data_IF_181232510258
#
_entry.id   IF_181232510258
#
_cell.length_a   1.000
_cell.length_b   1.000
_cell.length_c   1.000
_cell.angle_alpha   90.00
_cell.angle_beta   90.00
_cell.angle_gamma   90.00
#
_symmetry.space_group_name_H-M   'P 1'
#
loop_
_entity.id
_entity.type
_entity.pdbx_description
1 polymer ?
#
# COMPACT_ATOMS: atom_id res chain seq x y z
N UNK A 1 11.02 24.76 18.87
CA UNK A 1 9.84 24.26 19.15
C UNK A 1 9.39 23.38 19.10
N UNK A 2 9.03 22.59 20.15
CA UNK A 2 8.94 21.38 20.19
C UNK A 2 7.92 20.69 19.80
N UNK A 3 7.82 19.61 18.45
CA UNK A 3 6.99 19.12 17.34
C UNK A 3 6.80 17.76 18.31
N UNK A 4 5.29 17.46 18.74
CA UNK A 4 5.29 15.61 18.47
C UNK A 4 4.08 15.68 17.33
N UNK A 5 4.54 14.55 16.66
CA UNK A 5 3.72 14.04 15.57
C UNK A 5 3.29 12.53 16.07
N UNK A 6 1.65 11.91 15.60
CA UNK A 6 1.29 10.71 16.48
C UNK A 6 0.83 10.58 14.32
N UNK A 7 1.58 9.47 13.78
CA UNK A 7 1.85 9.09 12.72
C UNK A 7 0.42 8.56 11.97
N UNK A 8 0.08 9.15 11.49
CA UNK A 8 -1.72 8.49 10.74
C UNK A 8 -1.34 7.11 9.47
N UNK A 9 -2.02 6.57 9.44
CA UNK A 9 -2.59 5.55 8.03
C UNK A 9 -1.66 5.87 6.51
N UNK A 10 -1.94 6.93 6.35
CA UNK A 10 -1.45 7.69 5.51
C UNK A 10 0.40 8.02 5.45
N UNK A 11 0.75 8.75 6.89
CA UNK A 11 2.47 8.49 6.83
C UNK A 11 2.10 7.42 6.65
N UNK A 12 2.37 6.00 7.85
CA UNK A 12 2.79 5.10 7.73
C UNK A 12 3.58 4.12 6.85
N UNK A 13 2.04 4.87 5.27
CA UNK A 13 2.38 4.12 4.03
C UNK A 13 3.57 5.01 3.06
N UNK A 14 3.66 6.20 3.60
CA UNK A 14 4.68 6.70 2.71
C UNK A 14 6.04 6.64 3.69
N UNK A 15 6.61 6.00 4.72
CA UNK A 15 7.11 5.36 5.78
C UNK A 15 7.41 3.65 4.98
N UNK A 16 6.70 3.34 4.40
CA UNK A 16 6.64 1.94 4.16
C UNK A 16 7.88 2.09 2.99
N UNK A 17 6.94 2.98 2.06
CA UNK A 17 7.58 3.05 0.22
C UNK A 17 9.03 3.63 0.34
N UNK A 18 9.35 4.71 1.35
CA UNK A 18 10.32 4.92 1.60
C UNK A 18 11.31 4.02 2.15
N UNK A 19 10.82 2.77 2.90
CA UNK A 19 11.92 2.06 3.73
C UNK A 19 11.89 0.52 2.25
N UNK A 20 11.36 1.02 1.01
CA UNK A 20 10.97 0.25 0.03
C UNK A 20 10.67 -0.95 -0.23
N UNK A 21 9.41 -0.65 0.84
CA UNK A 21 8.16 -1.55 0.48
C UNK A 21 7.44 -1.57 -0.91
N UNK A 22 7.39 -2.49 -1.64
CA UNK A 22 6.96 -2.71 -3.16
C UNK A 22 5.45 -2.36 -3.14
N UNK A 23 4.67 -3.06 -1.92
CA UNK A 23 3.19 -3.34 -1.56
C UNK A 23 2.80 -1.70 -1.28
N UNK A 24 3.78 -0.74 -0.72
CA UNK A 24 3.75 0.58 -0.04
C UNK A 24 3.84 1.27 -1.36
N UNK A 25 4.86 0.93 -2.54
CA UNK A 25 5.24 1.97 -3.25
C UNK A 25 4.14 1.74 -3.96
N UNK A 26 3.49 0.44 -4.12
CA UNK A 26 2.23 0.39 -5.38
C UNK A 26 1.27 0.97 -4.77
N UNK A 27 0.72 0.95 -3.68
CA UNK A 27 0.06 2.00 -3.02
C UNK A 27 -0.41 3.52 -3.19
N UNK A 28 1.30 3.90 -3.09
CA UNK A 28 1.09 5.26 -3.23
C UNK A 28 0.84 5.85 -4.70
N UNK A 29 1.17 4.61 -5.49
CA UNK A 29 1.00 4.93 -6.52
C UNK A 29 0.04 5.15 -7.29
N UNK A 30 -0.67 3.93 -7.20
CA UNK A 30 -2.26 3.80 -6.88
C UNK A 30 -2.97 4.76 -6.29
N UNK A 31 -2.76 5.34 -5.23
CA UNK A 31 -4.06 6.81 -5.10
C UNK A 31 -3.33 8.26 -5.49
N UNK A 32 -1.85 7.95 -5.78
CA UNK A 32 -1.73 9.39 -6.17
C UNK A 32 -2.26 9.21 -7.76
N UNK A 33 -2.33 8.28 -8.35
CA UNK A 33 -3.06 8.20 -9.99
C UNK A 33 -4.50 8.44 -9.84
N UNK A 34 -5.27 7.79 -9.40
CA UNK A 34 -6.69 7.65 -8.48
C UNK A 34 -6.87 9.16 -8.37
N UNK A 35 -6.22 9.82 -7.59
CA UNK A 35 -6.91 11.51 -7.29
C UNK A 35 -5.81 12.26 -8.30
N UNK A 36 -4.90 12.03 -8.86
CA UNK A 36 -4.76 13.12 -9.99
C UNK A 36 -2.99 13.82 -9.57
N UNK A 37 -2.82 12.86 -8.44
CA UNK A 37 -1.80 13.86 -7.65
C UNK A 37 -0.25 13.89 -8.27
N UNK A 38 -0.24 13.82 -9.59
CA UNK A 38 1.45 13.53 -10.01
C UNK A 38 2.55 14.19 -9.47
N UNK A 39 1.84 15.69 -9.31
CA UNK A 39 3.07 16.87 -9.18
C UNK A 39 3.93 16.26 -8.15
N UNK A 40 3.05 15.56 -6.79
CA UNK A 40 3.43 15.52 -5.73
C UNK A 40 4.57 14.50 -5.72
N UNK A 41 4.68 13.61 -6.85
CA UNK A 41 5.72 12.50 -7.29
C UNK A 41 6.59 12.85 -7.74
N UNK A 42 6.63 13.83 -9.32
CA UNK A 42 7.35 13.59 -9.93
C UNK A 42 8.33 15.04 -9.49
N UNK A 43 7.06 16.09 -9.51
CA UNK A 43 8.13 17.23 -9.08
C UNK A 43 8.09 17.41 -7.05
N UNK A 44 7.47 16.90 -6.70
CA UNK A 44 7.54 16.95 -4.80
C UNK A 44 8.73 16.25 -4.66
N UNK A 45 8.96 14.86 -5.11
CA UNK A 45 9.61 13.79 -4.83
C UNK A 45 10.78 13.60 -5.53
N UNK A 46 10.73 13.72 -6.54
CA UNK A 46 11.59 13.53 -7.93
C UNK A 46 11.05 12.03 -8.18
N UNK A 47 10.41 11.09 -8.11
CA UNK A 47 9.62 10.04 -8.49
C UNK A 47 10.01 9.97 -9.63
N UNK A 48 10.58 9.15 -10.25
CA UNK A 48 10.03 8.72 -11.98
C UNK A 48 9.13 7.77 -12.28
N UNK A 49 8.10 8.69 -13.02
CA UNK A 49 6.73 7.74 -13.18
C UNK A 49 7.28 7.09 -14.82
N UNK A 50 8.04 7.83 -15.13
CA UNK A 50 8.15 7.02 -17.07
C UNK A 50 8.25 5.65 -17.36
N UNK A 51 8.85 4.81 -16.12
CA UNK A 51 8.80 3.23 -16.69
C UNK A 51 7.67 2.90 -16.23
N UNK A 52 6.34 3.14 -15.41
CA UNK A 52 5.14 2.91 -15.08
C UNK A 52 4.22 3.44 -16.47
N UNK A 53 4.32 4.57 -16.97
CA UNK A 53 3.47 5.46 -17.98
C UNK A 53 3.85 4.32 -18.75
N UNK A 54 4.98 3.93 -19.30
CA UNK A 54 5.43 2.60 -20.80
C UNK A 54 4.74 1.55 -20.41
N UNK A 55 5.31 0.94 -19.23
CA UNK A 55 4.72 -0.09 -19.06
C UNK A 55 3.00 -0.30 -19.47
N UNK A 56 2.33 0.47 -18.75
CA UNK A 56 1.03 0.92 -18.39
C UNK A 56 0.42 0.89 -20.37
N UNK A 57 0.83 1.60 -21.18
CA UNK A 57 0.63 2.11 -22.35
C UNK A 57 0.87 1.21 -23.29
N UNK A 58 2.09 0.14 -22.95
CA UNK A 58 2.23 -0.94 -23.90
C UNK A 58 1.41 -2.31 -23.51
N UNK A 59 1.00 -2.74 -22.22
CA UNK A 59 -0.03 -3.56 -21.65
C UNK A 59 -1.82 -3.42 -21.93
N UNK A 60 -1.98 -2.53 -22.29
CA UNK A 60 -3.26 -1.81 -22.28
C UNK A 60 -3.49 -0.61 -23.00
N UNK A 61 -2.88 -1.32 -24.27
CA UNK A 61 -2.64 -0.31 -25.21
C UNK A 61 -4.31 0.23 -26.33
N UNK A 62 -5.30 -1.07 -26.16
CA UNK A 62 -6.54 -1.21 -27.03
C UNK A 62 -7.55 -1.27 -25.42
N UNK A 63 -7.48 -0.84 -24.30
CA UNK A 63 -7.89 -0.91 -23.15
C UNK A 63 -8.76 0.12 -22.61
N UNK A 64 -9.62 0.65 -23.04
CA UNK A 64 -10.57 1.87 -22.57
C UNK A 64 -9.75 2.30 -21.02
N UNK A 65 -10.22 1.43 -20.22
CA UNK A 65 -9.52 1.29 -18.62
C UNK A 65 -10.75 1.90 -17.96
N UNK A 66 -11.73 2.15 -18.20
CA UNK A 66 -12.93 2.93 -17.87
C UNK A 66 -13.23 2.95 -16.34
N UNK A 67 -12.74 1.72 -15.54
CA UNK A 67 -13.20 1.57 -14.26
C UNK A 67 -11.62 2.73 -13.33
N UNK A 68 -10.85 2.87 -14.24
CA UNK A 68 -10.23 3.49 -13.82
C UNK A 68 -9.54 4.63 -13.99
N UNK A 69 -10.68 5.14 -14.69
CA UNK A 69 -10.51 7.01 -14.67
C UNK A 69 -10.31 7.34 -13.52
N UNK A 70 -9.00 8.54 -13.52
CA UNK A 70 -8.57 9.23 -12.32
C UNK A 70 -10.07 9.78 -11.75
N UNK A 71 -10.12 10.14 -10.65
CA UNK A 71 -10.72 11.27 -10.14
C UNK A 71 -10.35 12.79 -9.98
N UNK A 72 -11.20 13.33 -10.87
CA UNK A 72 -10.57 14.93 -10.65
C UNK A 72 -10.93 15.91 -9.53
N UNK A 73 -10.78 16.01 -8.29
CA UNK A 73 -11.41 16.43 -7.06
C UNK A 73 -11.57 18.23 -7.10
N UNK A 74 -10.61 18.82 -8.04
CA UNK A 74 -10.22 20.22 -8.65
C UNK A 74 -11.08 20.80 -9.91
N UNK A 75 -11.47 19.61 -10.48
CA UNK A 75 -12.20 20.44 -11.68
C UNK A 75 -11.74 20.67 -12.64
N UNK A 76 -10.14 20.49 -12.73
CA UNK A 76 -9.06 21.12 -13.75
C UNK A 76 -9.77 20.15 -15.22
N UNK A 77 -9.48 20.95 -15.96
CA UNK A 77 -9.99 20.17 -17.33
C UNK A 77 -8.65 19.37 -17.78
N UNK A 78 -9.23 18.36 -17.98
CA UNK A 78 -7.99 16.89 -18.55
C UNK A 78 -8.94 17.03 -19.67
N UNK A 79 -7.75 16.31 -20.68
CA UNK A 79 -8.43 16.11 -22.00
C UNK A 79 -8.90 14.80 -21.89
N UNK A 80 -9.83 14.33 -22.83
CA UNK A 80 -10.40 12.87 -22.78
C UNK A 80 -9.03 12.11 -23.40
N UNK A 81 -8.26 12.61 -23.56
CA UNK A 81 -7.09 11.72 -24.28
C UNK A 81 -6.07 11.31 -22.76
N UNK A 82 -5.44 12.60 -21.77
CA UNK A 82 -5.65 12.41 -20.80
C UNK A 82 -5.36 11.33 -19.82
N UNK A 83 -7.00 11.84 -19.83
CA UNK A 83 -8.07 10.66 -18.98
C UNK A 83 -7.83 9.02 -19.23
N UNK A 84 -7.82 8.92 -20.12
CA UNK A 84 -7.60 7.54 -20.81
C UNK A 84 -6.15 7.23 -20.62
N UNK A 85 -5.41 7.89 -20.58
CA UNK A 85 -3.81 7.38 -20.51
C UNK A 85 -3.81 7.13 -19.25
N UNK A 86 -3.76 8.03 -18.23
CA UNK A 86 -4.20 8.27 -16.93
C UNK A 86 -4.79 6.91 -16.53
N UNK A 87 -5.64 6.53 -17.07
CA UNK A 87 -6.81 5.28 -16.46
C UNK A 87 -5.74 3.72 -16.77
N UNK A 88 -4.93 3.96 -17.92
CA UNK A 88 -4.11 2.57 -18.22
C UNK A 88 -2.95 2.58 -16.89
N UNK A 89 -2.36 3.65 -16.51
CA UNK A 89 -1.39 4.37 -15.76
C UNK A 89 -2.11 3.85 -14.43
N UNK A 90 -3.33 4.20 -14.06
CA UNK A 90 -3.96 3.66 -12.53
C UNK A 90 -4.63 2.12 -12.74
N UNK A 91 -4.89 1.61 -13.56
CA UNK A 91 -5.16 0.24 -13.92
C UNK A 91 -3.71 -0.86 -13.64
N UNK A 92 -3.17 -0.51 -14.59
CA UNK A 92 -1.53 -1.16 -14.58
C UNK A 92 -0.99 -0.84 -12.77
N UNK A 93 -1.01 -0.22 -11.99
CA UNK A 93 -0.08 -0.21 -10.61
C UNK A 93 -1.19 -0.94 -9.93
N UNK A 94 -2.82 -0.69 -10.08
CA UNK A 94 -4.02 -0.98 -9.11
C UNK A 94 -3.53 -2.75 -8.85
N UNK A 95 -3.44 -3.50 -10.54
CA UNK A 95 -3.24 -4.90 -10.77
C UNK A 95 -2.19 -5.21 -9.93
N UNK A 96 -0.89 -5.05 -10.11
CA UNK A 96 0.18 -4.94 -9.34
C UNK A 96 0.05 -4.73 -8.18
N UNK A 97 -0.53 -3.51 -7.09
CA UNK A 97 -0.67 -3.20 -6.44
C UNK A 97 -1.52 -4.72 -5.55
N UNK A 98 -2.76 -5.10 -6.07
CA UNK A 98 -3.55 -6.56 -5.91
C UNK A 98 -2.22 -7.81 -5.76
N UNK A 99 -1.83 -7.85 -6.66
CA UNK A 99 -0.96 -8.98 -6.71
C UNK A 99 0.13 -9.22 -5.18
N UNK A 100 0.81 -7.50 -5.06
CA UNK A 100 1.81 -7.11 -3.72
C UNK A 100 0.96 -7.89 -2.97
N UNK A 101 0.08 -7.35 -2.55
CA UNK A 101 -1.09 -7.30 -1.19
C UNK A 101 -1.13 -8.61 -1.06
N UNK A 102 -1.81 -9.33 -2.23
CA UNK A 102 -2.17 -10.80 -1.58
C UNK A 102 -0.99 -11.66 -1.34
N UNK A 103 0.09 -11.67 -2.07
CA UNK A 103 1.62 -12.31 -1.37
C UNK A 103 1.86 -11.92 0.17
N UNK A 104 1.52 -10.74 0.57
CA UNK A 104 2.14 -10.13 2.06
C UNK A 104 0.85 -10.63 2.60
N UNK A 105 -0.36 -10.83 2.30
CA UNK A 105 -1.55 -11.21 3.20
C UNK A 105 -1.01 -13.31 3.21
N UNK A 106 -0.58 -13.70 2.13
CA UNK A 106 -0.17 -15.54 1.89
C UNK A 106 1.04 -15.37 2.99
N UNK A 107 1.98 -14.60 3.06
CA UNK A 107 3.38 -14.72 3.96
C UNK A 107 3.05 -14.14 5.18
N UNK A 108 1.89 -13.67 5.85
CA UNK A 108 1.01 -13.52 6.98
C UNK A 108 -0.04 -13.72 7.78
N UNK A 109 -0.47 -14.73 7.38
CA UNK A 109 -1.73 -15.13 7.61
C UNK A 109 -2.32 -14.81 9.53
N UNK A 110 -1.09 -14.44 9.74
CA UNK A 110 -1.55 -13.51 11.34
C UNK A 110 -2.01 -11.90 11.32
N UNK A 111 -1.90 -12.21 9.76
CA UNK A 111 -2.70 -10.60 10.23
C UNK A 111 -4.07 -10.75 9.57
N UNK A 112 -4.85 -11.83 9.36
CA UNK A 112 -6.15 -12.21 9.43
C UNK A 112 -6.78 -11.39 7.57
N UNK A 113 -6.56 -11.63 6.82
CA UNK A 113 -6.74 -10.62 6.27
C UNK A 113 -6.92 -11.46 4.85
N UNK A 114 -7.59 -12.64 4.87
CA UNK A 114 -8.05 -13.69 3.47
C UNK A 114 -8.77 -12.89 2.92
N UNK A 115 -10.21 -12.24 4.07
CA UNK A 115 -11.06 -11.69 2.80
C UNK A 115 -10.73 -10.58 2.05
N UNK A 116 -9.37 -10.36 1.91
CA UNK A 116 -9.09 -9.48 1.33
C UNK A 116 -8.25 -10.12 -0.14
N UNK A 117 -8.15 -11.03 -0.03
CA UNK A 117 -7.49 -11.82 -1.15
C UNK A 117 -8.75 -12.00 -2.03
N UNK A 118 -8.93 -11.28 -3.41
CA UNK A 118 -9.48 -10.79 -4.26
C UNK A 118 -9.41 -11.85 -5.51
N UNK A 119 -7.91 -11.66 -6.32
CA UNK A 119 -8.06 -12.33 -7.51
C UNK A 119 -7.92 -14.00 -7.71
N UNK A 120 -7.40 -14.50 -6.82
CA UNK A 120 -7.96 -15.95 -6.71
C UNK A 120 -9.69 -16.55 -6.64
N UNK A 121 -10.27 -15.40 -6.07
CA UNK A 121 -11.60 -15.14 -6.01
C UNK A 121 -12.22 -15.22 -7.60
N UNK A 122 -11.51 -14.98 -8.70
CA UNK A 122 -11.95 -14.47 -9.77
C UNK A 122 -12.36 -15.49 -10.98
N UNK A 123 -13.41 -15.46 -11.26
CA UNK A 123 -13.55 -16.65 -12.29
C UNK A 123 -13.24 -16.00 -13.98
N UNK A 124 -12.03 -15.52 -14.48
CA UNK A 124 -11.75 -15.37 -15.38
C UNK A 124 -12.31 -15.41 -16.47
N UNK A 125 -12.62 -16.84 -16.74
CA UNK A 125 -13.83 -17.19 -17.85
C UNK A 125 -14.82 -16.86 -18.03
N UNK A 126 -15.94 -16.95 -16.71
CA UNK A 126 -16.82 -16.41 -17.18
C UNK A 126 -16.77 -14.24 -16.70
N UNK A 127 -15.80 -13.99 -16.47
CA UNK A 127 -15.82 -12.47 -15.63
C UNK A 127 -17.15 -12.27 -14.53
N UNK A 128 -16.61 -12.91 -13.34
CA UNK A 128 -17.15 -12.95 -12.05
C UNK A 128 -16.41 -12.91 -11.31
N UNK A 129 -17.06 -12.57 -10.17
CA UNK A 129 -16.11 -12.90 -8.39
C UNK A 129 -17.37 -13.50 -7.70
N UNK A 130 -16.80 -13.84 -6.93
CA UNK A 130 -17.48 -14.92 -5.43
C UNK A 130 -17.03 -14.00 -4.58
N UNK A 131 -17.95 -13.25 -3.74
CA UNK A 131 -17.99 -12.59 -2.52
C UNK A 131 -18.88 -12.60 -1.61
N UNK A 132 -18.78 -13.46 -0.59
CA UNK A 132 -19.62 -13.86 0.61
C UNK A 132 -20.49 -14.67 0.20
N UNK A 133 -20.13 -15.69 -0.94
CA UNK A 133 -21.21 -17.03 -0.68
C UNK A 133 -22.50 -15.96 -2.41
N UNK A 134 -21.53 -14.87 -2.66
CA UNK A 134 -22.75 -14.61 -3.91
C UNK A 134 -21.59 -14.02 -4.88
N UNK A 135 -22.23 -14.23 -6.29
CA UNK A 135 -21.83 -13.83 -7.46
C UNK A 135 -21.80 -12.63 -7.89
N UNK A 136 -20.81 -11.91 -8.37
CA UNK A 136 -20.84 -10.57 -8.69
C UNK A 136 -20.23 -10.36 -9.81
N UNK A 137 -20.77 -10.07 -11.25
CA UNK A 137 -20.16 -9.50 -12.37
C UNK A 137 -19.01 -8.62 -12.37
N UNK A 138 -18.03 -8.76 -13.27
CA UNK A 138 -17.24 -8.12 -13.30
C UNK A 138 -17.54 -6.87 -14.44
N UNK A 139 -17.50 -5.60 -13.86
CA UNK A 139 -17.14 -4.41 -14.99
C UNK A 139 -15.65 -4.55 -15.80
N UNK A 140 -14.74 -4.91 -15.36
CA UNK A 140 -13.63 -4.99 -16.30
C UNK A 140 -13.02 -6.75 -16.22
N UNK A 141 -12.93 -7.13 -17.42
CA UNK A 141 -11.89 -8.36 -17.53
C UNK A 141 -11.06 -8.37 -17.95
N UNK A 142 -10.50 -7.49 -18.75
CA UNK A 142 -9.36 -7.38 -19.27
C UNK A 142 -8.08 -7.49 -18.32
N UNK A 143 -7.63 -8.24 -17.80
CA UNK A 143 -6.40 -8.79 -17.13
C UNK A 143 -4.86 -9.47 -17.77
N UNK A 144 -4.69 -8.55 -18.46
CA UNK A 144 -3.53 -9.66 -19.39
C UNK A 144 -2.19 -9.96 -18.63
N UNK A 145 -1.74 -9.59 -17.87
CA UNK A 145 -1.06 -9.68 -16.57
C UNK A 145 -0.97 -10.95 -15.30
N UNK A 146 -2.39 -11.40 -15.58
CA UNK A 146 -2.68 -12.29 -14.47
C UNK A 146 -3.24 -13.49 -14.59
N UNK A 147 -1.98 -14.51 -14.32
CA UNK A 147 -2.17 -16.09 -14.36
C UNK A 147 -3.18 -16.60 -13.73
N UNK A 148 -4.53 -17.35 -14.11
CA UNK A 148 -5.38 -17.30 -13.59
C UNK A 148 -4.77 -18.44 -12.40
N UNK A 149 -3.80 -19.65 -12.48
CA UNK A 149 -3.35 -20.47 -11.83
C UNK A 149 -2.34 -19.90 -10.82
N UNK A 150 -2.29 -18.68 -10.86
CA UNK A 150 -0.66 -17.89 -9.53
C UNK A 150 -1.46 -16.84 -9.74
N UNK A 151 -2.60 -16.59 -9.32
CA UNK A 151 -2.66 -14.86 -9.54
C UNK A 151 -2.21 -13.51 -8.93
N UNK A 152 -1.43 -13.78 -8.10
CA UNK A 152 -0.82 -13.15 -7.51
C UNK A 152 0.81 -13.07 -7.69
N UNK A 153 1.13 -13.84 -8.87
CA UNK A 153 2.57 -13.64 -9.22
C UNK A 153 2.71 -12.58 -10.35
N UNK A 154 3.86 -11.45 -9.91
CA UNK A 154 4.12 -11.07 -10.83
C UNK A 154 4.76 -11.27 -11.75
N UNK A 155 4.65 -10.84 -12.94
CA UNK A 155 5.41 -11.26 -14.95
C UNK A 155 6.82 -10.70 -14.22
N UNK A 156 7.55 -11.00 -15.34
CA UNK A 156 9.04 -10.30 -15.17
C UNK A 156 8.74 -8.71 -15.43
N UNK A 157 8.47 -8.44 -16.32
CA UNK A 157 8.00 -6.95 -16.61
C UNK A 157 8.09 -6.20 -15.63
N UNK A 158 6.61 -6.85 -14.85
CA UNK A 158 6.42 -6.09 -13.47
C UNK A 158 7.27 -6.25 -12.67
N UNK A 159 8.13 -7.21 -12.09
CA UNK A 159 9.14 -7.47 -11.51
C UNK A 159 10.24 -6.05 -11.79
N UNK A 160 10.38 -6.15 -13.06
CA UNK A 160 11.55 -5.16 -13.70
C UNK A 160 11.10 -3.92 -13.48
N UNK A 161 10.05 -3.51 -13.89
CA UNK A 161 8.72 -1.99 -13.26
C UNK A 161 8.91 -1.68 -12.04
N UNK A 162 8.76 -2.55 -10.56
CA UNK A 162 8.53 -2.43 -9.21
C UNK A 162 10.40 -2.16 -8.96
N UNK A 163 11.00 -2.94 -9.37
CA UNK A 163 12.55 -2.51 -9.08
C UNK A 163 13.03 -1.44 -9.24
N UNK A 164 12.50 -0.89 -10.45
CA UNK A 164 12.82 0.28 -11.38
C UNK A 164 12.31 1.62 -10.10
N UNK A 165 10.99 1.53 -9.80
CA UNK A 165 9.82 2.74 -9.24
C UNK A 165 10.85 2.40 -7.87
N UNK A 166 11.08 1.36 -7.11
CA UNK A 166 11.50 0.95 -5.70
C UNK A 166 12.78 1.80 -5.92
N UNK A 167 13.55 1.84 -6.56
CA UNK A 167 15.14 2.83 -6.53
C UNK A 167 14.50 3.92 -6.61
N UNK A 168 14.00 4.71 -7.08
CA UNK A 168 13.50 6.00 -7.15
C UNK A 168 12.99 6.18 -6.00
N UNK A 169 12.11 5.53 -5.10
CA UNK A 169 11.64 5.97 -4.11
C UNK A 169 12.96 6.07 -3.10
N UNK A 170 14.25 5.20 -3.09
CA UNK A 170 14.98 4.41 -2.34
C UNK A 170 16.04 6.17 -2.62
N UNK A 171 16.31 6.75 -3.81
CA UNK A 171 16.99 7.39 -3.79
C UNK A 171 16.37 8.77 -4.03
N UNK A 172 14.88 9.03 -3.21
CA UNK A 172 14.80 10.53 -3.43
C UNK A 172 15.26 11.04 -1.84
N UNK A 173 16.52 11.92 -1.90
CA UNK A 173 16.78 12.09 -0.66
C UNK A 173 15.67 13.29 0.27
N UNK A 174 14.68 14.14 -0.42
CA UNK A 174 13.19 14.68 0.07
C UNK A 174 12.72 13.93 0.88
N UNK A 175 12.22 12.82 0.26
CA UNK A 175 11.14 11.50 0.59
C UNK A 175 11.94 10.94 1.98
N UNK A 176 13.58 10.78 2.02
CA UNK A 176 14.09 10.35 3.00
C UNK A 176 14.01 10.96 4.53
N UNK A 177 14.47 12.63 3.91
CA UNK A 177 14.73 13.41 4.80
C UNK A 177 13.28 13.63 5.68
N UNK A 178 12.04 13.63 4.99
CA UNK A 178 11.22 13.73 5.07
C UNK A 178 10.60 12.75 6.25
N UNK A 179 10.85 10.90 5.92
CA UNK A 179 10.65 9.96 6.41
C UNK A 179 11.52 9.95 7.88
N UNK A 180 12.21 10.21 7.65
CA UNK A 180 13.28 10.54 9.11
C UNK A 180 12.91 11.42 9.89
N UNK A 181 12.30 12.76 9.66
CA UNK A 181 11.44 13.77 10.50
C UNK A 181 10.33 12.90 10.95
N UNK A 182 9.55 12.45 10.75
CA UNK A 182 8.55 11.52 10.83
C UNK A 182 8.85 10.62 12.16
N UNK A 183 9.74 10.02 11.60
CA UNK A 183 10.71 9.11 12.83
C UNK A 183 11.08 9.60 13.67
N UNK A 184 11.83 10.47 13.74
CA UNK A 184 12.74 11.54 14.96
C UNK A 184 12.09 12.50 15.82
N UNK A 185 10.24 12.83 15.39
CA UNK A 185 9.76 13.80 16.30
C UNK A 185 8.23 12.87 16.09
N UNK A 186 8.44 12.07 15.31
CA UNK A 186 6.76 10.89 15.53
C UNK A 186 6.79 9.76 16.35
N UNK A 187 5.67 8.95 16.65
CA UNK A 187 5.52 7.87 17.03
C UNK A 187 3.95 7.27 16.77
N UNK A 188 3.43 6.37 17.31
CA UNK A 188 2.14 5.48 17.15
C UNK A 188 1.19 6.08 17.84
N UNK A 189 1.83 6.63 19.05
CA UNK A 189 0.98 7.25 20.39
C UNK A 189 2.08 7.78 21.26
N UNK A 190 1.40 8.88 21.39
CA UNK A 190 2.52 9.79 23.07
C UNK A 190 1.10 10.01 24.03
N UNK A 191 1.93 9.84 25.43
CA UNK A 191 0.88 10.34 26.64
C UNK A 191 1.55 11.70 27.04
N UNK A 192 0.54 12.61 27.08
CA UNK A 192 1.15 14.09 27.48
C UNK A 192 0.19 14.82 28.66
N UNK A 193 0.49 15.63 29.63
CA UNK A 193 -0.30 15.99 30.26
C UNK A 193 -1.67 15.10 30.62
N UNK A 194 -1.27 13.23 31.00
CA UNK A 194 -2.54 12.33 31.27
C UNK A 194 -3.36 12.15 29.98
N UNK A 195 -3.41 12.99 29.36
CA UNK A 195 -3.96 12.29 28.09
C UNK A 195 -3.47 11.50 26.75
N UNK A 196 -3.58 10.36 26.44
CA UNK A 196 -3.47 9.35 25.12
C UNK A 196 -3.71 10.40 23.98
N UNK A 197 -2.12 10.51 23.18
CA UNK A 197 -2.72 10.67 21.52
C UNK A 197 -1.83 10.03 20.77
N UNK A 198 -3.01 9.52 19.75
CA UNK A 198 -3.27 8.49 18.90
C UNK A 198 -3.71 8.50 18.14
N UNK A 199 -3.29 8.32 16.26
CA UNK A 199 -4.32 8.66 15.17
C UNK A 199 -5.42 7.65 15.23
N UNK A 200 -5.31 6.13 15.22
CA UNK A 200 -5.84 5.20 14.78
C UNK A 200 -7.02 4.57 15.94
N UNK A 201 -7.00 3.04 16.00
CA UNK A 201 -7.53 2.63 17.14
C UNK A 201 -7.00 2.14 18.27
N UNK A 202 -7.37 1.44 19.19
CA UNK A 202 -6.61 0.42 20.12
C UNK A 202 -7.79 -0.65 19.91
N UNK A 203 -7.25 -2.13 19.35
CA UNK A 203 -8.47 -2.74 19.02
C UNK A 203 -8.95 -3.35 20.76
N UNK A 204 -9.94 -3.71 21.08
CA UNK A 204 -10.74 -4.15 22.05
C UNK A 204 -11.93 -5.33 21.54
N UNK A 205 -12.34 -6.26 22.54
CA UNK A 205 -13.62 -7.22 22.45
C UNK A 205 -14.76 -6.36 22.66
N UNK A 206 -15.72 -7.00 22.46
CA UNK A 206 -17.30 -6.67 22.94
C UNK A 206 -17.60 -6.01 24.50
N UNK A 207 -16.58 -7.22 24.94
CA UNK A 207 -16.41 -7.13 26.71
C UNK A 207 -15.79 -5.63 27.43
N UNK A 208 -15.10 -5.21 26.28
CA UNK A 208 -14.69 -3.90 26.87
C UNK A 208 -13.13 -4.39 27.40
N UNK A 209 -12.33 -5.71 27.09
CA UNK A 209 -10.98 -6.21 27.21
C UNK A 209 -10.22 -5.83 25.94
N UNK A 210 -9.07 -5.54 25.91
CA UNK A 210 -8.01 -5.48 25.03
C UNK A 210 -7.91 -6.72 23.96
N UNK A 211 -8.14 -6.34 22.31
CA UNK A 211 -7.68 -7.52 21.94
C UNK A 211 -6.34 -7.74 21.89
N UNK A 212 -6.18 -9.54 22.11
CA UNK A 212 -4.85 -9.61 21.69
C UNK A 212 -4.76 -10.05 20.30
N UNK A 213 -3.31 -9.52 19.85
CA UNK A 213 -2.72 -9.91 18.52
C UNK A 213 -1.16 -10.27 18.70
N UNK A 214 -1.19 -11.46 17.85
CA UNK A 214 0.03 -11.88 17.51
C UNK A 214 0.68 -11.08 16.21
N UNK A 215 2.10 -10.64 16.73
CA UNK A 215 2.89 -10.21 15.50
C UNK A 215 4.30 -10.47 16.00
N UNK A 216 4.97 -11.02 14.43
CA UNK A 216 6.02 -11.45 14.73
C UNK A 216 6.40 -12.59 16.07
N UNK A 217 5.42 -13.48 15.93
CA UNK A 217 5.92 -13.85 17.03
C UNK A 217 5.34 -13.96 18.10
N UNK A 218 5.32 -12.79 18.99
CA UNK A 218 4.93 -12.45 20.14
C UNK A 218 3.52 -11.50 20.27
N UNK A 219 2.66 -12.18 21.35
CA UNK A 219 1.27 -12.36 21.38
C UNK A 219 0.99 -10.65 22.46
N UNK A 220 0.69 -9.93 21.73
CA UNK A 220 0.29 -8.70 22.45
C UNK A 220 -1.04 -7.69 22.57
N UNK A 221 -1.11 -6.82 23.31
CA UNK A 221 -2.55 -6.08 23.28
C UNK A 221 -2.60 -4.50 24.43
N UNK A 222 -3.26 -3.87 24.00
CA UNK A 222 -3.67 -2.49 24.19
C UNK A 222 -2.01 -1.78 24.31
N UNK A 223 -1.41 -1.68 25.30
CA UNK A 223 -0.24 -0.58 25.14
C UNK A 223 0.85 -1.45 24.66
N UNK A 224 1.20 -2.68 25.16
CA UNK A 224 2.41 -3.51 24.75
C UNK A 224 1.65 -3.79 22.67
N UNK A 225 0.62 -3.57 22.55
CA UNK A 225 0.48 -3.64 21.27
C UNK A 225 0.99 -2.33 20.25
N UNK A 226 0.65 -1.34 20.85
CA UNK A 226 1.38 -0.13 20.26
C UNK A 226 2.66 -0.07 20.14
N UNK A 227 3.76 -0.33 21.47
CA UNK A 227 5.15 -0.51 21.42
C UNK A 227 5.68 -0.96 20.12
N UNK A 228 5.03 -2.56 20.40
CA UNK A 228 5.34 -3.26 19.39
C UNK A 228 5.10 -2.82 17.79
N UNK A 229 4.34 -2.42 17.68
CA UNK A 229 3.43 -1.60 16.31
C UNK A 229 4.52 -0.85 16.17
N UNK A 230 5.23 0.27 16.97
CA UNK A 230 6.06 1.24 16.85
C UNK A 230 7.48 0.79 16.80
N UNK A 231 8.11 -0.27 17.30
CA UNK A 231 9.40 -0.96 16.86
C UNK A 231 8.90 -1.95 15.79
N UNK A 232 7.83 -2.50 15.40
CA UNK A 232 8.43 -3.26 13.92
C UNK A 232 7.58 -2.24 12.40
N UNK A 233 7.46 -0.81 13.16
CA UNK A 233 7.66 0.52 11.97
C UNK A 233 9.05 0.71 11.87
N UNK A 234 9.60 0.89 13.24
CA UNK A 234 10.88 1.69 12.56
C UNK A 234 11.84 0.23 12.12
N UNK A 235 11.52 -0.94 12.62
CA UNK A 235 12.57 -2.08 11.84
C UNK A 235 12.38 -2.09 10.70
N UNK A 236 10.98 -1.82 9.69
CA UNK A 236 11.20 -1.95 8.33
C UNK A 236 11.82 -0.51 8.34
N UNK A 237 12.42 0.20 8.15
CA UNK A 237 13.11 1.03 7.78
C UNK A 237 14.44 0.94 8.48
N UNK A 238 15.25 1.23 9.38
CA UNK A 238 16.24 1.55 9.93
C UNK A 238 16.49 -0.09 10.28
N UNK A 239 16.40 -1.50 10.29
CA UNK A 239 16.72 -2.82 10.44
C UNK A 239 17.77 -2.96 9.18
N UNK A 240 18.96 -3.55 9.44
CA UNK A 240 20.03 -4.37 8.08
C UNK A 240 19.27 -4.95 7.37
N UNK A 241 19.37 -4.06 5.91
CA UNK A 241 19.26 -4.76 5.23
C UNK A 241 19.13 -6.36 4.76
N UNK A 242 17.94 -6.83 4.34
CA UNK A 242 18.25 -8.94 4.54
C UNK A 242 17.64 -9.17 5.34
N UNK A 243 17.58 -8.95 6.90
CA UNK A 243 17.15 -9.27 8.29
C UNK A 243 15.70 -9.50 7.90
N UNK A 244 15.50 -10.55 9.04
CA UNK A 244 13.76 -11.08 9.14
C UNK A 244 12.99 -9.95 9.04
N UNK A 245 13.66 -9.30 10.11
CA UNK A 245 13.11 -8.10 11.27
C UNK A 245 12.49 -6.71 10.19
N UNK A 246 13.47 -6.68 9.30
CA UNK A 246 13.59 -5.49 8.20
C UNK A 246 12.16 -5.89 6.74
N UNK A 247 12.33 -7.00 6.90
CA UNK A 247 11.32 -7.15 5.51
C UNK A 247 9.89 -7.85 6.44
N UNK A 248 10.44 -8.44 7.71
CA UNK A 248 8.26 -7.81 8.07
C UNK A 248 8.02 -6.85 8.64
N UNK A 249 8.74 -6.29 9.02
CA UNK A 249 8.74 -4.67 9.21
C UNK A 249 8.23 -3.78 8.21
N UNK A 250 8.62 -3.63 6.89
CA UNK A 250 7.91 -3.61 5.51
C UNK A 250 6.48 -3.94 5.05
N UNK A 251 6.35 -5.49 5.71
CA UNK A 251 4.99 -6.06 5.51
C UNK A 251 4.37 -5.31 6.25
N UNK A 252 4.29 -5.09 7.62
CA UNK A 252 3.96 -4.57 8.40
C UNK A 252 3.83 -3.23 8.52
N UNK A 253 4.38 -2.33 8.04
CA UNK A 253 3.71 -1.13 7.24
C UNK A 253 3.20 -1.07 6.48
N UNK A 254 2.56 -2.09 5.21
CA UNK A 254 1.68 -1.98 4.54
C UNK A 254 0.10 -2.53 5.55
N UNK A 255 0.45 -3.48 6.65
CA UNK A 255 -0.85 -3.98 7.54
C UNK A 255 -1.13 -2.44 8.60
N UNK A 256 -0.49 -1.76 8.97
CA UNK A 256 -0.36 -0.72 9.50
C UNK A 256 -1.70 0.77 8.65
N UNK A 257 -1.35 0.35 7.16
CA UNK A 257 -2.20 1.10 6.33
C UNK A 257 -3.46 0.74 6.15
N UNK A 258 -3.78 -0.45 5.87
CA UNK A 258 -5.07 -1.20 5.70
C UNK A 258 -5.81 -2.28 6.85
N UNK A 259 -4.64 -3.22 7.33
CA UNK A 259 -4.98 -4.17 8.36
C UNK A 259 -6.04 -3.83 9.29
N UNK A 260 -6.83 -4.89 9.71
CA UNK A 260 -8.09 -5.17 10.62
C UNK A 260 -7.89 -4.59 11.57
N UNK A 261 -6.83 -4.22 12.44
CA UNK A 261 -6.40 -3.66 13.54
C UNK A 261 -5.47 -2.40 13.68
N UNK A 262 -5.76 -1.57 12.28
CA UNK A 262 -4.89 -0.39 11.82
C UNK A 262 -5.84 0.97 12.64
#
# INVERSE_FOLDING_TARGET
>A
HSVDIQWGNHDVQWMGAAAGSLACIANVLAISTKYSNFDCLEDGYGINMRPLTVFALETYADDPCECFIPRNPNMVYISQHDENFWAKVHKAISVIQFKLEGQIIKRHPEFNMDNHLMLDKINYENGTIMLEGKEYKLKDTNFPTINPENPFELTDAEKELMNLLRSSFLRSEKLQNHVKFLYEKGSIYLTFNNNLLYHGCIPMNSDGTFTEVTLFGETVSGKSLMDKAEQLARDGYFAKNGSEEKEYGKDFLWFLWCGCYS
#
